data_IF_077564939673
#
_entry.id   IF_077564939673
#
_cell.length_a   1.000
_cell.length_b   1.000
_cell.length_c   1.000
_cell.angle_alpha   90.00
_cell.angle_beta   90.00
_cell.angle_gamma   90.00
#
_symmetry.space_group_name_H-M   'P 1'
#
loop_
_entity.id
_entity.type
_entity.pdbx_description
1 polymer ?
#
# COMPACT_ATOMS: atom_id res chain seq x y z
N UNK A 1 10.82 14.41 21.13
CA UNK A 1 9.03 15.01 21.40
C UNK A 1 8.40 14.26 20.17
N UNK A 2 8.95 13.71 19.16
CA UNK A 2 8.43 13.40 17.71
C UNK A 2 7.92 11.82 17.95
N UNK A 3 8.59 10.78 18.80
CA UNK A 3 8.03 9.19 18.81
C UNK A 3 6.06 9.30 18.87
N UNK A 4 6.20 10.11 20.27
CA UNK A 4 4.71 10.09 20.51
C UNK A 4 3.91 10.12 19.35
N UNK A 5 3.92 11.35 18.44
CA UNK A 5 2.98 11.71 17.62
C UNK A 5 3.14 11.06 16.37
N UNK A 6 3.63 10.15 15.93
CA UNK A 6 4.22 8.94 15.04
C UNK A 6 2.91 7.95 15.36
N UNK A 7 3.22 7.50 16.80
CA UNK A 7 2.73 6.31 17.83
C UNK A 7 1.39 6.01 17.38
N UNK A 8 0.54 7.71 17.85
CA UNK A 8 -0.19 8.52 17.44
C UNK A 8 -1.22 8.05 16.34
N UNK A 9 -0.63 8.56 15.24
CA UNK A 9 -1.15 8.68 14.09
C UNK A 9 -0.75 6.87 13.20
N UNK A 10 -0.07 6.26 13.89
CA UNK A 10 -0.47 4.51 13.35
C UNK A 10 -1.14 3.88 14.37
N UNK A 11 -1.55 4.71 15.25
CA UNK A 11 -2.77 4.21 16.14
C UNK A 11 -3.95 4.60 15.76
N UNK A 12 -3.62 5.46 15.19
CA UNK A 12 -5.49 5.94 13.88
C UNK A 12 -5.62 5.06 12.79
N UNK A 13 -4.57 4.70 12.17
CA UNK A 13 -4.74 4.04 10.93
C UNK A 13 -5.49 2.68 11.22
N UNK A 14 -5.88 2.35 12.39
CA UNK A 14 -6.81 1.28 12.95
C UNK A 14 -8.17 2.07 13.31
N UNK A 15 -8.19 2.88 13.00
CA UNK A 15 -9.60 4.05 13.04
C UNK A 15 -10.70 3.97 11.99
N UNK A 16 -11.43 4.38 11.59
CA UNK A 16 -12.27 4.83 10.71
C UNK A 16 -11.80 5.10 9.40
N UNK A 17 -11.78 5.02 8.58
CA UNK A 17 -11.45 4.68 6.76
C UNK A 17 -10.63 6.23 6.85
N UNK A 18 -11.52 7.26 6.74
CA UNK A 18 -11.35 8.94 6.55
C UNK A 18 -10.53 9.22 8.07
N UNK A 19 -10.24 8.83 9.26
CA UNK A 19 -8.94 9.65 9.61
C UNK A 19 -8.28 8.29 9.58
N UNK A 20 -8.29 7.05 9.22
CA UNK A 20 -6.91 6.45 8.74
C UNK A 20 -6.20 6.75 6.98
N UNK A 21 -7.24 7.39 6.29
CA UNK A 21 -6.35 8.22 5.33
C UNK A 21 -5.92 9.16 5.88
N UNK A 22 -6.01 10.15 6.63
CA UNK A 22 -5.58 11.70 7.03
C UNK A 22 -4.68 11.04 7.60
N UNK A 23 -4.64 10.17 8.67
CA UNK A 23 -3.06 9.72 8.85
C UNK A 23 -2.15 9.12 8.35
N UNK A 24 -2.66 8.34 7.34
CA UNK A 24 -1.10 7.80 6.54
C UNK A 24 -0.82 8.62 5.58
N UNK A 25 -1.56 9.71 5.09
CA UNK A 25 -1.37 10.99 4.74
C UNK A 25 -0.51 11.88 5.27
N UNK A 26 -0.45 12.50 6.42
CA UNK A 26 0.42 12.70 7.54
C UNK A 26 1.74 12.34 7.75
N UNK A 27 1.55 10.67 8.05
CA UNK A 27 2.68 9.47 8.02
C UNK A 27 3.34 10.18 7.04
N UNK A 28 3.03 9.46 5.41
CA UNK A 28 3.96 10.26 4.39
C UNK A 28 4.69 11.08 3.96
N UNK A 29 3.86 12.46 4.58
CA UNK A 29 4.68 13.83 4.52
C UNK A 29 5.84 13.77 5.62
N UNK A 30 5.58 12.96 6.99
CA UNK A 30 6.42 12.85 8.15
C UNK A 30 7.67 12.17 7.32
N UNK A 31 7.53 10.90 6.86
CA UNK A 31 8.56 10.05 5.76
C UNK A 31 9.16 10.44 5.02
N UNK A 32 8.66 11.92 4.09
CA UNK A 32 9.43 12.13 3.24
C UNK A 32 10.89 12.92 3.84
N UNK A 33 10.20 13.48 4.87
CA UNK A 33 11.37 14.32 5.41
C UNK A 33 12.44 13.79 6.69
N UNK A 34 12.26 12.50 7.30
CA UNK A 34 13.28 11.77 7.98
C UNK A 34 12.65 10.24 7.98
N UNK A 35 14.04 9.24 8.27
CA UNK A 35 13.85 7.78 8.10
C UNK A 35 13.87 7.42 9.54
N UNK A 36 13.84 8.14 10.49
CA UNK A 36 13.76 7.97 11.95
C UNK A 36 11.78 8.07 12.33
N UNK A 37 11.14 8.27 10.97
CA UNK A 37 9.78 8.23 11.26
C UNK A 37 9.61 6.99 10.89
N UNK A 38 10.24 6.99 9.54
CA UNK A 38 10.09 5.44 9.06
C UNK A 38 10.25 4.28 9.75
N UNK A 39 11.09 3.89 10.71
CA UNK A 39 11.65 3.55 11.61
C UNK A 39 10.76 3.00 12.60
N UNK A 40 10.09 4.11 13.24
CA UNK A 40 9.15 4.14 14.19
C UNK A 40 7.82 3.84 13.79
N UNK A 41 7.29 3.45 12.51
CA UNK A 41 5.56 3.46 11.90
C UNK A 41 6.45 1.96 11.77
N UNK A 42 7.60 0.90 11.50
CA UNK A 42 7.71 -0.08 11.50
C UNK A 42 7.33 -0.90 12.69
N UNK A 43 8.39 -0.39 13.94
CA UNK A 43 8.10 -0.61 15.23
C UNK A 43 6.76 -0.38 15.72
N UNK A 44 5.92 0.06 15.34
CA UNK A 44 4.61 -0.34 15.72
C UNK A 44 3.34 -0.81 15.00
N UNK A 45 3.87 -1.32 13.56
CA UNK A 45 3.01 -2.21 12.74
C UNK A 45 2.15 -1.60 12.34
N UNK A 46 3.31 -0.43 11.74
CA UNK A 46 2.27 0.88 11.02
C UNK A 46 2.11 0.66 9.50
N UNK A 47 2.98 -0.29 9.08
CA UNK A 47 2.96 -0.80 7.52
C UNK A 47 1.79 -1.49 7.35
N UNK A 48 2.05 -2.82 8.31
CA UNK A 48 0.30 -3.88 7.89
C UNK A 48 -0.87 -3.01 7.97
N UNK A 49 -0.77 -1.84 9.15
CA UNK A 49 -2.22 -1.02 9.03
C UNK A 49 -2.52 -0.05 7.67
N UNK A 50 -1.50 0.32 7.23
CA UNK A 50 -1.19 0.99 5.88
C UNK A 50 -1.69 -0.01 4.69
N UNK A 51 -1.23 -1.51 4.56
CA UNK A 51 -1.63 -2.34 3.62
C UNK A 51 -3.06 -2.71 4.22
N UNK A 52 -3.44 -2.74 5.30
CA UNK A 52 -5.02 -3.68 5.36
C UNK A 52 -5.58 -1.82 5.35
N UNK A 53 -5.07 -0.86 4.99
CA UNK A 53 -6.24 0.73 4.40
C UNK A 53 -6.01 0.48 3.54
N UNK A 54 -4.94 0.19 2.78
CA UNK A 54 -4.97 0.42 0.56
C UNK A 54 -5.93 -1.14 0.40
N UNK A 55 -5.91 -2.06 1.15
CA UNK A 55 -7.17 -3.36 0.75
C UNK A 55 -8.52 -2.64 1.09
N UNK A 56 -8.54 -1.95 2.18
CA UNK A 56 -10.18 -1.51 2.30
C UNK A 56 -10.71 -0.09 1.79
N UNK A 57 -9.75 0.79 0.79
CA UNK A 57 -9.69 1.64 0.55
C UNK A 57 -9.68 1.48 -0.91
N UNK A 58 -8.73 0.06 -1.79
CA UNK A 58 -8.81 -0.75 -2.70
C UNK A 58 -10.51 -1.66 -3.21
N UNK A 59 -11.00 -1.61 -2.27
CA UNK A 59 -12.12 -2.39 -2.49
C UNK A 59 -11.86 -3.86 -2.28
N UNK A 60 -10.50 -4.72 -2.12
CA UNK A 60 -10.25 -5.95 -2.12
C UNK A 60 -10.59 -6.44 -1.36
N UNK A 61 -11.81 -6.33 -0.15
CA UNK A 61 -12.01 -6.47 0.74
C UNK A 61 -13.36 -7.00 0.92
N UNK A 62 -14.62 -6.04 -0.58
CA UNK A 62 -15.57 -5.86 -0.99
C UNK A 62 -16.36 -5.08 0.42
N UNK A 63 -15.62 -4.00 0.92
CA UNK A 63 -15.89 -3.24 1.64
C UNK A 63 -16.14 -2.34 0.89
N UNK A 64 -17.01 -1.01 1.40
CA UNK A 64 -18.30 -0.01 0.58
C UNK A 64 -17.26 1.25 0.66
N UNK A 65 -15.96 1.10 1.12
CA UNK A 65 -15.03 2.23 1.42
C UNK A 65 -13.99 2.30 0.26
N UNK A 66 -14.87 2.38 -1.18
CA UNK A 66 -13.75 2.82 -2.33
C UNK A 66 -13.23 4.27 -2.54
N UNK A 67 -12.25 4.27 -2.40
CA UNK A 67 -11.74 5.72 -2.75
C UNK A 67 -10.58 5.69 -3.41
N UNK A 68 -10.49 6.34 -4.71
CA UNK A 68 -9.64 6.27 -5.40
C UNK A 68 -8.65 7.47 -5.13
N UNK A 69 -9.07 8.33 -3.96
CA UNK A 69 -7.92 9.06 -3.69
C UNK A 69 -7.79 8.47 -2.15
N UNK A 70 -8.24 7.53 -1.26
CA UNK A 70 -7.70 7.04 -0.34
C UNK A 70 -6.61 6.09 -0.95
N UNK A 71 -6.78 4.99 -1.76
CA UNK A 71 -6.19 4.25 -2.70
C UNK A 71 -4.64 4.81 -3.11
N UNK A 72 -4.78 6.24 -3.49
CA UNK A 72 -3.44 7.01 -4.13
C UNK A 72 -2.71 7.29 -2.91
N UNK A 73 -3.46 7.72 -1.81
CA UNK A 73 -2.71 7.94 -0.38
C UNK A 73 -2.03 7.13 -0.07
N UNK A 74 -2.57 5.99 0.51
CA UNK A 74 -2.44 4.81 1.37
C UNK A 74 -1.12 4.33 0.14
N UNK A 75 -1.03 4.28 -1.58
CA UNK A 75 -0.03 3.23 -1.98
C UNK A 75 1.25 4.28 -1.94
N UNK A 76 1.21 5.81 -1.91
CA UNK A 76 1.96 6.54 -1.75
C UNK A 76 3.02 6.48 -0.37
N UNK A 77 2.07 6.66 0.68
CA UNK A 77 2.91 5.91 1.87
C UNK A 77 3.18 4.67 2.59
N UNK A 78 2.79 3.67 1.75
CA UNK A 78 3.83 2.93 1.23
C UNK A 78 5.08 2.74 0.83
N UNK A 79 4.83 3.84 -0.75
CA UNK A 79 5.71 3.91 -1.32
C UNK A 79 7.24 4.79 -0.81
N UNK A 80 6.52 5.55 -0.27
CA UNK A 80 7.46 6.39 0.41
C UNK A 80 8.41 6.00 1.88
N UNK A 81 7.59 4.61 2.33
CA UNK A 81 8.34 3.87 3.45
C UNK A 81 8.92 3.39 2.75
N UNK A 82 8.89 2.50 2.11
CA UNK A 82 9.48 1.69 1.27
C UNK A 82 11.15 2.15 0.53
N UNK A 83 10.84 3.34 0.26
CA UNK A 83 11.83 4.31 -0.26
C UNK A 83 12.65 4.91 1.05
N UNK A 84 12.20 5.33 1.84
CA UNK A 84 12.94 5.67 3.57
C UNK A 84 13.72 4.25 3.91
N UNK A 85 13.41 3.28 3.95
CA UNK A 85 13.95 2.08 4.95
C UNK A 85 13.93 0.77 3.60
N UNK A 86 14.85 0.36 3.80
CA UNK A 86 15.43 -0.89 3.03
C UNK A 86 14.24 -2.06 3.55
N UNK A 87 14.64 -2.20 4.99
CA UNK A 87 13.68 -3.16 5.90
C UNK A 87 12.18 -3.02 5.89
N UNK A 88 11.60 -1.84 5.40
CA UNK A 88 10.39 -1.68 5.09
C UNK A 88 10.05 -2.18 3.92
N UNK A 89 10.81 -3.52 3.11
CA UNK A 89 10.36 -4.31 2.07
C UNK A 89 9.99 -5.70 2.19
N UNK A 90 10.94 -5.87 3.15
CA UNK A 90 10.11 -7.20 3.79
C UNK A 90 8.61 -7.27 4.70
N UNK A 91 9.04 -6.24 5.77
CA UNK A 91 7.25 -6.11 6.09
C UNK A 91 6.42 -5.64 5.36
N UNK A 92 6.50 -4.94 4.64
CA UNK A 92 5.27 -5.12 3.24
C UNK A 92 5.36 -6.27 2.39
N UNK A 93 6.27 -7.14 2.00
CA UNK A 93 6.06 -8.34 1.47
C UNK A 93 5.46 -9.50 2.52
N UNK A 94 5.82 -9.15 3.38
CA UNK A 94 4.64 -9.75 5.07
C UNK A 94 3.73 -9.52 5.21
N UNK A 95 3.22 -8.61 5.13
CA UNK A 95 2.02 -7.94 5.21
C UNK A 95 1.30 -7.79 4.02
N UNK A 96 1.66 -8.55 2.70
CA UNK A 96 0.97 -9.12 1.52
C UNK A 96 0.75 -8.12 0.98
N UNK A 97 1.21 -6.43 0.96
CA UNK A 97 1.53 -5.44 0.44
C UNK A 97 1.43 -6.10 -1.60
N UNK A 98 2.45 -6.31 -2.02
CA UNK A 98 2.74 -6.76 -3.54
C UNK A 98 1.48 -7.51 -3.78
N UNK A 99 0.87 -8.34 -3.13
CA UNK A 99 -0.21 -9.14 -3.61
C UNK A 99 -1.75 -8.25 -3.62
N UNK A 100 -1.47 -7.26 -2.47
CA UNK A 100 -2.81 -6.35 -2.78
C UNK A 100 -2.59 -5.68 -3.54
N UNK A 101 -1.80 -4.87 -4.13
CA UNK A 101 -0.80 -4.22 -5.31
C UNK A 101 -1.54 -4.67 -6.81
N UNK A 102 -1.03 -5.68 -7.31
CA UNK A 102 -1.38 -6.71 -8.10
C UNK A 102 -2.76 -7.11 -8.26
N UNK A 103 -3.34 -7.47 -7.08
CA UNK A 103 -5.16 -7.23 -7.11
C UNK A 103 -5.78 -6.35 -7.57
N UNK A 104 -5.12 -4.95 -7.03
CA UNK A 104 -5.83 -4.07 -7.15
C UNK A 104 -5.50 -3.71 -8.84
N UNK A 105 -4.99 -3.90 -9.51
CA UNK A 105 -4.47 -3.41 -10.38
C UNK A 105 -4.74 -4.23 -11.61
N UNK A 106 -5.22 -5.49 -11.03
CA UNK A 106 -5.72 -6.83 -11.99
C UNK A 106 -7.24 -6.69 -11.81
N UNK A 107 -7.86 -6.14 -10.87
CA UNK A 107 -9.30 -6.16 -10.66
C UNK A 107 -10.65 -5.32 -11.38
N UNK A 108 -9.54 -4.37 -12.31
CA UNK A 108 -9.57 -4.11 -13.59
C UNK A 108 -10.43 -4.67 -14.78
N UNK A 109 -9.93 -6.10 -14.79
CA UNK A 109 -10.09 -6.89 -15.84
C UNK A 109 -11.42 -8.22 -15.53
N UNK A 110 -12.66 -7.83 -15.55
CA UNK A 110 -13.40 -8.53 -14.80
C UNK A 110 -13.27 -9.78 -15.28
N UNK A 111 -13.14 -10.76 -14.29
CA UNK A 111 -13.40 -12.20 -14.06
C UNK A 111 -15.19 -12.10 -14.65
N UNK A 112 -15.47 -13.28 -15.61
CA UNK A 112 -17.24 -12.89 -16.00
C UNK A 112 -18.23 -13.14 -14.86
N UNK A 113 -18.73 -11.94 -14.26
CA UNK A 113 -19.25 -11.68 -13.06
C UNK A 113 -19.09 -10.63 -12.00
N UNK A 114 -17.56 -10.01 -11.70
CA UNK A 114 -17.46 -9.18 -11.03
C UNK A 114 -17.29 -7.64 -11.30
N UNK A 115 -18.20 -7.06 -11.02
CA UNK A 115 -18.13 -5.18 -11.53
C UNK A 115 -17.25 -4.68 -10.72
N UNK A 116 -15.75 -4.68 -10.86
CA UNK A 116 -14.69 -4.26 -10.35
C UNK A 116 -14.45 -2.82 -11.31
N UNK A 117 -15.14 -1.89 -10.43
CA UNK A 117 -14.49 -0.74 -11.41
C UNK A 117 -12.89 -0.55 -11.24
N UNK A 118 -11.95 -0.58 -12.62
CA UNK A 118 -11.12 -0.10 -12.23
C UNK A 118 -10.67 1.40 -11.57
N UNK A 119 -9.40 1.20 -10.54
CA UNK A 119 -8.51 2.29 -10.56
C UNK A 119 -8.49 3.40 -10.97
N UNK A 120 -8.70 4.42 -10.58
CA UNK A 120 -9.04 5.67 -11.12
C UNK A 120 -7.24 5.51 -11.70
N UNK A 121 -6.70 6.54 -12.65
CA UNK A 121 -5.29 6.75 -13.80
C UNK A 121 -4.26 7.36 -12.30
N UNK A 122 -4.67 8.05 -11.74
CA UNK A 122 -3.55 8.90 -10.14
C UNK A 122 -3.41 7.50 -9.46
N UNK A 123 -4.56 6.78 -8.58
CA UNK A 123 -4.32 5.65 -8.20
C UNK A 123 -4.07 4.48 -8.38
N UNK A 124 -3.93 4.58 -9.79
CA UNK A 124 -3.29 3.06 -10.77
C UNK A 124 -1.57 3.32 -10.71
N UNK A 125 -1.26 4.63 -11.00
CA UNK A 125 -0.07 4.88 -11.21
C UNK A 125 0.80 5.01 -10.16
N UNK A 126 0.49 5.37 -9.49
CA UNK A 126 0.80 5.33 -7.90
C UNK A 126 1.07 4.26 -7.33
N UNK A 127 0.06 3.41 -7.33
CA UNK A 127 0.02 2.19 -7.08
C UNK A 127 1.46 1.06 -7.91
N UNK A 128 1.17 1.48 -8.93
CA UNK A 128 2.26 0.99 -10.15
C UNK A 128 3.46 1.27 -9.39
N UNK A 129 3.60 2.49 -9.82
CA UNK A 129 5.43 3.25 -9.02
C UNK A 129 5.85 2.62 -7.43
N UNK A 130 4.77 2.31 -6.62
CA UNK A 130 5.34 1.70 -5.16
C UNK A 130 5.59 0.18 -5.79
N UNK A 131 4.65 -0.89 -6.24
CA UNK A 131 5.11 -1.69 -6.83
C UNK A 131 6.35 -1.90 -7.18
N UNK A 132 7.17 -0.84 -8.34
CA UNK A 132 8.49 -0.77 -8.92
C UNK A 132 9.43 -0.98 -8.19
N UNK A 133 8.95 0.23 -7.08
CA UNK A 133 10.14 0.15 -5.52
C UNK A 133 10.13 -0.73 -5.34
N UNK A 134 9.32 -1.41 -4.77
CA UNK A 134 9.03 -2.67 -3.99
C UNK A 134 9.92 -3.60 -4.72
N UNK A 135 9.60 -4.13 -6.09
CA UNK A 135 10.32 -5.16 -7.09
C UNK A 135 11.96 -5.01 -7.18
N UNK A 136 12.74 -3.97 -6.99
CA UNK A 136 14.14 -3.52 -6.35
C UNK A 136 14.34 -4.28 -5.80
N UNK A 137 13.36 -4.66 -4.74
CA UNK A 137 13.88 -5.91 -3.80
C UNK A 137 13.76 -7.47 -3.77
N UNK A 138 14.57 -8.40 -3.31
CA UNK A 138 14.68 -9.68 -4.18
C UNK A 138 13.39 -10.11 -3.44
N UNK A 139 12.87 -10.37 -2.16
CA UNK A 139 12.17 -10.93 -1.55
C UNK A 139 10.73 -10.38 -2.40
N UNK A 140 10.52 -9.25 -2.77
CA UNK A 140 9.21 -8.42 -3.68
C UNK A 140 9.62 -8.81 -4.67
N UNK A 141 10.62 -8.95 -5.89
CA UNK A 141 10.58 -9.59 -6.74
C UNK A 141 10.27 -10.99 -6.89
N UNK A 142 10.57 -11.89 -6.04
CA UNK A 142 10.67 -12.70 -6.05
C UNK A 142 8.43 -13.49 -5.51
N UNK A 143 8.06 -12.54 -5.02
CA UNK A 143 6.80 -12.79 -5.42
C UNK A 143 5.83 -12.06 -6.05
N UNK A 144 6.48 -11.45 -6.55
CA UNK A 144 5.98 -10.57 -7.97
C UNK A 144 5.86 -11.67 -9.24
N UNK A 145 6.95 -12.16 -8.81
CA UNK A 145 7.41 -13.42 -10.18
C UNK A 145 6.47 -15.00 -9.98
N UNK A 146 6.14 -15.23 -8.53
CA UNK A 146 5.55 -16.34 -8.29
C UNK A 146 3.82 -15.90 -8.72
N UNK A 147 2.98 -14.53 -9.13
CA UNK A 147 1.61 -14.05 -8.91
C UNK A 147 1.40 -14.55 -10.01
N UNK A 148 1.18 -15.65 -10.49
CA UNK A 148 0.54 -16.08 -12.07
C UNK A 148 -0.57 -14.73 -12.73
N UNK A 149 -0.91 -13.54 -12.16
CA UNK A 149 -1.44 -13.00 -12.74
C UNK A 149 -0.77 -12.01 -13.52
N UNK A 150 0.82 -11.19 -13.22
CA UNK A 150 1.52 -11.29 -14.21
C UNK A 150 2.24 -11.58 -15.27
N UNK A 151 2.44 -12.85 -15.14
CA UNK A 151 3.38 -13.74 -16.31
C UNK A 151 2.32 -13.86 -17.46
N UNK A 152 0.80 -14.14 -16.71
CA UNK A 152 -0.01 -14.58 -18.17
C UNK A 152 -0.03 -13.32 -18.83
N UNK A 153 0.28 -12.00 -18.34
CA UNK A 153 -0.70 -11.33 -19.22
C UNK A 153 0.59 -10.58 -19.75
N UNK A 154 2.03 -10.55 -19.77
CA UNK A 154 3.25 -10.37 -20.74
C UNK A 154 3.17 -11.61 -21.73
N UNK A 155 2.86 -12.66 -21.58
CA UNK A 155 2.91 -13.33 -22.81
C UNK A 155 1.77 -13.53 -23.51
N UNK A 156 0.87 -12.40 -23.53
CA UNK A 156 -0.57 -12.47 -24.92
C UNK A 156 -0.45 -10.68 -25.35
#
# INVERSE_FOLDING_TARGET
MEADGVHWLVKMLGSDTECAIAAADALRSLCSGSIEVACEIQRHEGVEKLVKLFQVVSGLNGASGCSDHGVEIAAEALGTLAQADQSSHQHMAEAGAVQSFVRALTAGKPKVGESGKPLASAAREQTVRTLSQLATNETCGAILLQHDGIVGTLTE
#
